data_IF_915694668273
#
_entry.id   IF_915694668273
#
_cell.length_a   1.000
_cell.length_b   1.000
_cell.length_c   1.000
_cell.angle_alpha   90.00
_cell.angle_beta   90.00
_cell.angle_gamma   90.00
#
_symmetry.space_group_name_H-M   'P 1'
#
loop_
_entity.id
_entity.type
_entity.pdbx_description
1 polymer ?
#
# COMPACT_ATOMS: atom_id res chain seq x y z
N UNK A 1 8.09 7.45 -13.70
CA UNK A 1 6.85 7.55 -14.17
C UNK A 1 5.77 6.36 -13.75
N UNK A 2 4.68 6.65 -13.15
CA UNK A 2 3.56 5.32 -12.60
C UNK A 2 3.42 3.84 -13.72
N UNK A 3 3.02 4.44 -14.94
CA UNK A 3 2.86 3.71 -16.19
C UNK A 3 4.24 2.55 -15.66
N UNK A 4 5.23 3.26 -15.58
CA UNK A 4 6.56 2.46 -15.54
C UNK A 4 6.77 1.73 -14.32
N UNK A 5 5.93 2.06 -13.12
CA UNK A 5 6.10 1.19 -12.45
C UNK A 5 5.09 -0.13 -12.12
N UNK A 6 3.86 0.07 -13.29
CA UNK A 6 3.28 -0.91 -13.24
C UNK A 6 3.39 -2.15 -14.09
N UNK A 7 3.93 -2.13 -14.46
CA UNK A 7 4.30 -3.12 -15.64
C UNK A 7 5.24 -4.11 -14.77
N UNK A 8 5.89 -3.52 -13.23
CA UNK A 8 6.83 -4.57 -12.48
C UNK A 8 5.58 -4.88 -11.37
N UNK A 9 4.68 -4.46 -11.42
CA UNK A 9 3.57 -4.95 -10.49
C UNK A 9 2.93 -6.15 -10.51
N UNK A 10 2.47 -6.69 -9.36
CA UNK A 10 1.52 -8.12 -9.60
C UNK A 10 0.19 -7.50 -9.43
N UNK A 11 -0.54 -8.15 -10.15
CA UNK A 11 -2.27 -7.66 -9.97
C UNK A 11 -2.56 -8.93 -8.77
N UNK A 12 -3.52 -7.88 -8.20
CA UNK A 12 -4.72 -8.36 -7.03
C UNK A 12 -5.39 -8.29 -7.31
N UNK A 13 -6.40 -8.91 -7.53
CA UNK A 13 -7.94 -9.29 -8.09
C UNK A 13 -8.95 -10.52 -6.74
N UNK A 14 -9.47 -9.99 -6.45
CA UNK A 14 -10.12 -10.51 -5.11
C UNK A 14 -11.71 -10.20 -5.29
N UNK A 15 -12.70 -10.97 -5.76
CA UNK A 15 -14.19 -10.17 -5.07
C UNK A 15 -15.03 -11.80 -4.97
N UNK A 16 -15.44 -11.82 -3.04
CA UNK A 16 -15.42 -12.92 -2.69
C UNK A 16 -16.33 -12.34 -1.82
N UNK A 17 -17.27 -13.16 -1.08
CA UNK A 17 -17.69 -13.51 0.79
C UNK A 17 -17.18 -13.55 1.38
N UNK A 18 -15.32 -14.13 1.26
CA UNK A 18 -14.69 -14.93 2.17
C UNK A 18 -13.50 -13.35 2.24
N UNK A 19 -13.40 -12.51 3.16
CA UNK A 19 -11.94 -11.46 2.90
C UNK A 19 -11.22 -12.36 2.67
N UNK A 20 -10.06 -11.54 1.93
CA UNK A 20 -8.76 -11.76 1.52
C UNK A 20 -7.45 -10.39 2.92
N UNK A 21 -7.13 -10.83 3.45
CA UNK A 21 -6.48 -10.29 3.86
C UNK A 21 -4.82 -9.93 3.49
N UNK A 22 -5.01 -8.75 2.97
CA UNK A 22 -3.75 -8.44 2.04
C UNK A 22 -2.45 -7.84 3.54
N UNK A 23 -2.66 -7.36 4.61
CA UNK A 23 -1.62 -7.11 5.74
C UNK A 23 -1.76 -7.37 6.84
N UNK A 24 -0.98 -8.30 7.73
CA UNK A 24 -0.70 -8.84 9.26
C UNK A 24 -0.42 -7.28 10.01
N UNK A 25 -0.78 -6.82 10.48
CA UNK A 25 -0.52 -5.80 12.30
C UNK A 25 0.73 -6.51 12.34
N UNK A 26 1.58 -5.49 12.47
CA UNK A 26 2.84 -5.88 13.44
C UNK A 26 3.82 -7.06 12.59
N UNK A 27 3.64 -6.50 11.55
CA UNK A 27 4.52 -7.71 10.21
C UNK A 27 5.96 -6.59 9.62
N UNK A 28 6.59 -7.60 9.40
CA UNK A 28 7.58 -6.79 8.59
C UNK A 28 7.16 -6.24 7.14
N UNK A 29 7.66 -5.16 6.42
CA UNK A 29 7.16 -5.15 4.95
C UNK A 29 7.13 -5.99 4.20
N UNK A 30 6.26 -6.18 3.60
CA UNK A 30 6.67 -7.26 2.59
C UNK A 30 5.97 -7.17 1.02
N UNK A 31 4.63 -6.23 0.98
CA UNK A 31 4.17 -5.23 -0.18
C UNK A 31 3.92 -4.17 -0.13
N UNK A 32 4.20 -3.17 -1.21
CA UNK A 32 3.65 -1.98 -1.84
C UNK A 32 2.20 -2.12 -2.64
N UNK A 33 1.21 -1.71 -2.14
CA UNK A 33 0.33 -1.74 -3.03
C UNK A 33 -0.47 -0.44 -3.63
N UNK A 34 -1.18 -0.39 -4.62
CA UNK A 34 -1.62 0.80 -5.02
C UNK A 34 -3.14 0.42 -5.42
N UNK A 35 -4.51 0.82 -4.67
CA UNK A 35 -5.64 0.06 -4.94
C UNK A 35 -6.56 1.46 -6.46
N UNK A 36 -6.22 0.27 -7.36
CA UNK A 36 -6.99 0.78 -8.25
C UNK A 36 -8.49 0.47 -8.75
N UNK A 37 -9.27 0.03 -7.76
CA UNK A 37 -10.88 -0.68 -7.69
C UNK A 37 -11.27 -1.22 -6.59
N UNK A 38 -12.42 -0.81 -6.05
CA UNK A 38 -12.90 -1.50 -4.92
C UNK A 38 -12.42 -0.80 -3.51
N UNK A 39 -12.24 -1.57 -2.40
CA UNK A 39 -11.85 -1.19 -1.24
C UNK A 39 -11.20 -2.04 -0.51
N UNK A 40 -10.76 -1.31 0.77
CA UNK A 40 -10.21 -2.46 1.73
C UNK A 40 -10.48 -1.89 2.72
N UNK A 41 -10.21 -2.34 4.18
CA UNK A 41 -10.27 -2.50 5.53
C UNK A 41 -9.13 -2.09 6.54
N UNK A 42 -9.32 -0.68 7.02
CA UNK A 42 -8.14 -0.77 8.03
C UNK A 42 -8.19 -1.05 9.23
N UNK A 43 -8.11 -2.39 9.87
CA UNK A 43 -8.65 -2.84 11.27
C UNK A 43 -7.15 -2.81 11.97
N UNK A 44 -7.67 -2.75 13.42
CA UNK A 44 -6.60 -2.52 14.65
C UNK A 44 -7.69 -3.73 15.56
N UNK A 45 -6.89 -3.89 16.71
CA UNK A 45 -7.13 -5.12 17.78
C UNK A 45 -9.03 -4.94 17.86
N UNK A 46 -9.37 -6.70 17.84
CA UNK A 46 -10.46 -6.79 17.61
C UNK A 46 -11.56 -6.37 16.83
N UNK A 47 -10.64 -6.66 15.43
CA UNK A 47 -11.21 -6.18 13.71
C UNK A 47 -12.39 -4.50 13.54
N UNK A 48 -11.71 -3.82 14.98
CA UNK A 48 -12.17 -2.67 14.97
C UNK A 48 -11.90 -1.81 13.79
N UNK A 49 -12.43 -1.54 12.58
CA UNK A 49 -12.49 -0.82 11.28
C UNK A 49 -12.18 0.99 11.83
N UNK A 50 -10.96 1.30 11.39
CA UNK A 50 -10.47 2.79 11.83
C UNK A 50 -10.56 3.80 10.20
N UNK A 51 -10.33 2.91 9.20
CA UNK A 51 -10.23 3.66 8.21
C UNK A 51 -10.74 2.83 7.12
N UNK A 52 -11.14 3.61 5.98
CA UNK A 52 -10.84 2.50 4.35
C UNK A 52 -9.78 2.83 3.36
N UNK A 53 -9.75 2.13 2.90
CA UNK A 53 -8.64 2.36 1.71
C UNK A 53 -9.39 2.29 0.21
N UNK A 54 -9.79 3.19 -0.77
CA UNK A 54 -10.08 3.18 -1.61
C UNK A 54 -9.69 3.69 -2.97
N UNK A 55 -9.73 3.90 -3.97
CA UNK A 55 -9.46 4.04 -5.22
C UNK A 55 -8.22 5.47 -5.33
N UNK A 56 -7.28 4.87 -5.80
CA UNK A 56 -6.37 6.12 -5.39
C UNK A 56 -5.57 5.95 -4.40
N UNK A 57 -5.85 4.88 -3.17
CA UNK A 57 -5.29 4.48 -2.07
C UNK A 57 -4.08 3.85 -2.09
N UNK A 58 -3.26 4.36 -1.09
CA UNK A 58 -1.61 3.01 -1.17
C UNK A 58 -1.91 2.15 0.33
N UNK A 59 -1.17 0.83 -0.33
CA UNK A 59 -1.16 0.11 0.84
C UNK A 59 0.05 -0.46 1.82
N UNK A 60 0.56 0.34 3.02
CA UNK A 60 1.44 0.03 3.19
C UNK A 60 2.53 0.42 3.14
N UNK A 61 2.33 1.80 2.96
CA UNK A 61 3.18 3.22 2.46
C UNK A 61 3.77 3.50 3.56
N UNK A 62 3.62 3.92 4.73
CA UNK A 62 4.39 4.76 5.61
C UNK A 62 5.44 3.01 6.15
N UNK A 63 5.09 1.97 6.35
CA UNK A 63 6.12 1.08 6.50
C UNK A 63 7.46 0.82 5.29
N UNK A 64 6.77 1.41 4.28
CA UNK A 64 7.59 1.30 2.96
C UNK A 64 8.45 2.42 3.32
N UNK A 65 8.03 3.19 3.47
CA UNK A 65 8.99 4.78 3.80
C UNK A 65 10.01 4.86 5.22
N UNK A 66 9.35 4.26 6.01
CA UNK A 66 10.10 4.46 7.54
C UNK A 66 10.78 3.21 7.52
N UNK A 67 10.28 2.40 7.60
CA UNK A 67 10.61 0.74 7.26
C UNK A 67 10.73 0.11 8.86
N UNK A 68 9.82 0.90 9.37
CA UNK A 68 8.96 0.22 10.41
C UNK A 68 8.03 -1.01 10.18
N UNK A 69 7.66 -1.77 11.47
CA UNK A 69 6.26 -2.68 11.07
C UNK A 69 5.11 -2.21 10.72
N UNK A 70 4.59 -3.02 10.09
CA UNK A 70 2.57 -2.60 9.92
C UNK A 70 2.11 -2.52 11.00
N UNK A 71 1.34 -1.19 10.91
CA UNK A 71 0.56 -0.46 12.30
C UNK A 71 -0.76 -1.28 12.06
N UNK A 72 -1.42 -2.17 11.20
CA UNK A 72 -2.67 -2.29 11.24
C UNK A 72 -2.66 -3.69 10.14
N UNK A 73 -4.40 -4.57 10.48
CA UNK A 73 -4.14 -5.22 8.94
C UNK A 73 -5.30 -4.45 8.06
N UNK A 74 -5.19 -5.48 6.97
CA UNK A 74 -5.89 -4.33 5.67
C UNK A 74 -6.64 -5.77 5.26
N UNK A 75 -7.68 -5.57 5.35
CA UNK A 75 -8.64 -7.05 4.12
C UNK A 75 -9.45 -5.91 3.92
N UNK A 76 -9.93 -7.11 2.91
CA UNK A 76 -11.03 -6.80 1.57
C UNK A 76 -11.96 -7.87 1.11
N UNK A 77 -12.92 -7.56 0.60
CA UNK A 77 -13.85 -8.25 -0.03
C UNK A 77 -13.92 -8.09 -1.68
N UNK A 78 -13.76 -7.10 -1.78
CA UNK A 78 -13.59 -6.40 -3.27
C UNK A 78 -12.63 -5.32 -3.35
N UNK A 79 -11.27 -6.14 -3.78
CA UNK A 79 -10.26 -5.13 -4.25
C UNK A 79 -9.72 -5.72 -5.56
N UNK A 80 -9.04 -4.49 -6.63
CA UNK A 80 -8.21 -4.87 -7.54
C UNK A 80 -7.21 -3.89 -7.25
N UNK A 81 -5.84 -4.25 -7.17
CA UNK A 81 -4.96 -3.38 -6.53
C UNK A 81 -3.35 -3.99 -7.57
N UNK A 82 -2.74 -3.07 -7.59
CA UNK A 82 -1.01 -3.28 -7.76
C UNK A 82 -0.13 -3.84 -6.98
N UNK A 83 0.22 -4.70 -7.03
CA UNK A 83 1.73 -4.95 -5.50
C UNK A 83 2.26 -5.56 -6.22
N UNK A 84 3.95 -4.64 -5.52
CA UNK A 84 5.46 -4.80 -5.58
C UNK A 84 5.53 -5.37 -4.12
N UNK A 85 6.19 -6.40 -4.67
CA UNK A 85 7.05 -6.83 -3.50
C UNK A 85 8.29 -6.67 -2.98
N UNK A 86 8.37 -6.81 -1.51
CA UNK A 86 10.06 -6.15 -1.39
C UNK A 86 11.23 -6.35 -2.29
N UNK A 87 10.82 -7.97 -2.99
CA UNK A 87 12.16 -8.19 -3.65
C UNK A 87 11.84 -7.20 -4.83
N UNK A 88 10.92 -7.60 -5.83
CA UNK A 88 10.68 -6.74 -6.79
C UNK A 88 11.36 -5.31 -6.52
N UNK A 89 10.84 -4.55 -5.62
CA UNK A 89 11.14 -3.05 -5.01
C UNK A 89 12.99 -3.05 -4.76
N UNK A 90 13.35 -3.44 -4.12
CA UNK A 90 14.93 -3.51 -3.80
C UNK A 90 15.50 -3.95 -5.45
N UNK A 91 15.06 -4.64 -5.83
CA UNK A 91 16.03 -4.62 -7.96
C UNK A 91 15.52 -3.41 -7.91
N UNK A 92 14.49 -2.91 -8.23
CA UNK A 92 14.18 -1.00 -8.92
C UNK A 92 15.23 -0.67 -8.79
N UNK A 93 15.48 -0.62 -7.06
CA UNK A 93 16.33 0.22 -6.67
C UNK A 93 18.01 0.39 -6.72
N UNK A 94 18.50 -0.86 -7.45
CA UNK A 94 19.92 -1.26 -7.87
C UNK A 94 19.36 -0.76 -9.59
N UNK A 95 18.68 -1.69 -9.82
CA UNK A 95 18.64 -1.77 -11.79
C UNK A 95 18.06 -0.35 -11.82
N UNK A 96 17.18 0.38 -11.54
CA UNK A 96 16.34 1.28 -11.90
C UNK A 96 16.01 2.72 -10.87
N UNK A 97 17.34 2.95 -10.22
CA UNK A 97 16.90 3.90 -9.09
C UNK A 97 16.73 4.96 -9.47
N UNK A 98 16.03 5.67 -10.98
CA UNK A 98 15.71 7.05 -11.13
C UNK A 98 14.32 6.28 -10.86
N UNK A 99 13.41 5.48 -11.23
CA UNK A 99 12.10 5.14 -11.13
C UNK A 99 11.84 5.10 -9.55
N UNK A 100 12.81 4.09 -8.87
CA UNK A 100 12.91 4.03 -7.23
C UNK A 100 12.39 5.50 -6.38
N UNK A 101 13.22 6.64 -7.42
CA UNK A 101 13.48 7.97 -6.27
C UNK A 101 12.31 8.51 -6.71
N UNK A 102 11.55 8.33 -7.57
CA UNK A 102 10.04 9.10 -8.25
C UNK A 102 8.83 8.57 -7.30
N UNK A 103 9.40 6.75 -7.39
CA UNK A 103 8.13 6.37 -6.67
C UNK A 103 8.23 6.40 -5.09
N UNK A 104 10.01 6.75 -4.35
CA UNK A 104 9.27 6.82 -3.13
C UNK A 104 9.42 8.20 -2.99
N UNK A 105 9.54 9.48 -3.69
CA UNK A 105 9.37 10.71 -3.73
C UNK A 105 7.85 10.96 -3.57
N UNK A 106 7.05 10.64 -4.32
CA UNK A 106 5.45 10.29 -4.87
C UNK A 106 4.79 10.20 -2.81
N UNK A 107 5.25 8.52 -3.21
CA UNK A 107 4.41 7.55 -1.59
C UNK A 107 5.17 9.10 -0.27
N UNK A 108 6.43 9.36 -0.43
CA UNK A 108 6.75 10.54 0.66
C UNK A 108 5.34 11.63 1.09
N UNK A 109 5.68 12.18 -0.17
CA UNK A 109 4.80 13.56 -1.02
C UNK A 109 2.85 13.48 -0.34
N UNK A 110 2.47 11.97 -0.57
CA UNK A 110 1.33 11.29 -0.18
C UNK A 110 0.86 11.45 1.39
N UNK A 111 2.22 10.94 1.78
CA UNK A 111 1.88 10.42 3.65
C UNK A 111 1.84 12.21 3.74
N UNK A 112 2.87 13.18 4.04
CA UNK A 112 2.74 14.32 4.19
C UNK A 112 1.31 14.86 3.86
N UNK A 113 1.36 14.70 2.68
CA UNK A 113 -0.63 15.65 2.27
C UNK A 113 -1.77 14.99 3.27
N UNK A 114 -1.27 13.71 3.68
CA UNK A 114 -2.14 12.85 4.61
C UNK A 114 -2.43 13.70 6.16
N UNK A 115 -0.60 13.66 6.53
CA UNK A 115 -0.70 14.48 7.36
C UNK A 115 -1.58 15.60 7.81
N UNK A 116 -0.77 16.53 6.66
CA UNK A 116 -1.19 17.71 6.76
C UNK A 116 -3.31 17.59 6.97
N UNK A 117 -3.86 16.82 6.34
CA UNK A 117 -4.95 17.40 6.36
C UNK A 117 -5.59 16.16 7.56
N UNK A 118 -5.02 15.82 8.21
CA UNK A 118 -5.15 15.25 9.48
C UNK A 118 -5.18 16.54 10.70
N UNK A 119 -4.87 17.32 10.42
CA UNK A 119 -3.78 17.92 11.59
C UNK A 119 -5.13 19.85 11.02
N UNK A 120 -5.68 19.40 10.36
CA UNK A 120 -6.49 20.80 9.33
C UNK A 120 -7.81 20.89 10.14
N UNK A 121 -8.24 19.87 11.45
CA UNK A 121 -9.73 19.95 12.01
C UNK A 121 -9.78 20.91 12.27
#
# INVERSE_FOLDING_TARGET
>A
EFKNMIKFGDIIKHKNKKSLKLVNKNSEFENLAFVVDGEASITIENNVEVAKLKKGDWISEFSFITGDKTSANVISNDIFAISWSKATLQKLKIKKPELFEKLNSLIARNLCEKLIRSNKK
#
